data_IF_531188890124
#
_entry.id   IF_531188890124
#
_cell.length_a   1.000
_cell.length_b   1.000
_cell.length_c   1.000
_cell.angle_alpha   90.00
_cell.angle_beta   90.00
_cell.angle_gamma   90.00
#
_symmetry.space_group_name_H-M   'P 1'
#
loop_
_entity.id
_entity.type
_entity.pdbx_description
1 polymer ?
#
# COMPACT_ATOMS: atom_id res chain seq x y z
N UNK A 1 4.05 13.14 -21.47
CA UNK A 1 5.24 13.21 -20.90
C UNK A 1 6.33 12.43 -20.89
N UNK A 2 6.48 10.58 -21.53
CA UNK A 2 7.53 10.08 -21.42
C UNK A 2 8.18 10.46 -22.88
N UNK A 3 7.18 11.16 -23.73
CA UNK A 3 7.76 11.62 -25.26
C UNK A 3 8.64 12.67 -25.09
N UNK A 4 8.56 13.94 -23.80
CA UNK A 4 8.59 14.77 -24.11
C UNK A 4 10.37 14.83 -23.17
N UNK A 5 10.54 13.68 -22.49
CA UNK A 5 11.88 13.41 -21.74
C UNK A 5 11.22 14.21 -20.43
N UNK A 6 9.59 14.35 -19.90
CA UNK A 6 9.72 15.01 -18.56
C UNK A 6 9.06 13.72 -17.85
N UNK A 7 10.03 13.48 -16.19
CA UNK A 7 9.72 12.57 -15.45
C UNK A 7 8.64 12.92 -14.73
N UNK A 8 7.85 12.16 -14.35
CA UNK A 8 6.53 12.66 -12.91
C UNK A 8 7.44 12.99 -11.86
N UNK A 9 6.97 14.21 -11.13
CA UNK A 9 7.66 14.29 -9.97
C UNK A 9 6.24 14.01 -9.19
N UNK A 10 7.00 14.40 -7.61
CA UNK A 10 6.06 13.40 -6.68
C UNK A 10 4.68 14.73 -6.56
N UNK A 11 4.68 15.46 -6.61
CA UNK A 11 3.38 16.53 -6.71
C UNK A 11 2.58 15.77 -8.13
N UNK A 12 3.31 15.23 -9.01
CA UNK A 12 2.52 14.66 -10.09
C UNK A 12 1.90 13.36 -9.79
N UNK A 13 2.24 12.27 -9.10
CA UNK A 13 1.78 11.40 -8.21
C UNK A 13 0.55 11.67 -7.08
N UNK A 14 1.25 12.65 -6.52
CA UNK A 14 0.22 12.86 -4.95
C UNK A 14 -1.18 13.60 -5.71
N UNK A 15 -1.56 13.96 -7.46
CA UNK A 15 -2.51 14.55 -7.88
C UNK A 15 -2.96 13.23 -8.19
N UNK A 16 -2.73 12.28 -9.03
CA UNK A 16 -3.48 11.40 -9.48
C UNK A 16 -3.25 10.36 -8.04
N UNK A 17 -2.96 9.90 -7.07
CA UNK A 17 -3.51 9.47 -6.18
C UNK A 17 -4.35 9.87 -5.07
N UNK A 18 -4.71 11.49 -5.04
CA UNK A 18 -5.74 12.13 -4.69
C UNK A 18 -7.13 11.92 -5.39
N UNK A 19 -7.13 12.03 -6.89
CA UNK A 19 -7.92 11.55 -7.78
C UNK A 19 -8.61 10.56 -7.53
N UNK A 20 -7.11 9.12 -7.57
CA UNK A 20 -8.33 7.94 -7.82
C UNK A 20 -8.33 7.63 -6.56
N UNK A 21 -7.81 8.18 -5.26
CA UNK A 21 -8.81 7.91 -3.99
C UNK A 21 -10.18 8.48 -3.56
N UNK A 22 -10.22 9.85 -4.05
CA UNK A 22 -11.52 10.30 -3.87
C UNK A 22 -12.87 9.56 -4.82
N UNK A 23 -11.97 8.83 -5.86
CA UNK A 23 -12.68 7.84 -6.46
C UNK A 23 -13.14 6.26 -6.17
N UNK A 24 -12.49 6.37 -5.19
CA UNK A 24 -12.34 4.81 -4.08
C UNK A 24 -12.00 4.07 -5.43
N UNK A 25 -10.96 4.77 -6.78
CA UNK A 25 -10.87 3.05 -7.62
C UNK A 25 -8.75 3.08 -7.41
N UNK A 26 -8.69 2.27 -5.93
CA UNK A 26 -7.70 2.02 -5.19
C UNK A 26 -6.87 1.05 -6.10
N UNK A 27 -7.29 0.57 -7.08
CA UNK A 27 -6.37 -0.87 -8.03
C UNK A 27 -5.45 0.40 -9.33
N UNK A 28 -6.18 1.68 -9.25
CA UNK A 28 -5.40 2.64 -9.82
C UNK A 28 -4.30 3.35 -9.50
N UNK A 29 -4.37 3.38 -8.43
CA UNK A 29 -3.36 3.55 -6.91
C UNK A 29 -2.50 2.26 -7.14
N UNK A 30 -2.49 0.74 -7.36
CA UNK A 30 -1.41 -0.21 -7.65
C UNK A 30 -0.45 0.09 -8.84
N UNK A 31 -1.44 0.73 -9.85
CA UNK A 31 -0.79 0.59 -10.93
C UNK A 31 0.31 2.05 -10.71
N UNK A 32 -0.05 3.09 -10.50
CA UNK A 32 0.58 4.07 -10.04
C UNK A 32 1.90 3.80 -8.94
N UNK A 33 1.90 3.10 -7.71
CA UNK A 33 2.90 2.63 -7.10
C UNK A 33 3.81 1.82 -7.88
N UNK A 34 3.56 1.05 -8.80
CA UNK A 34 4.51 0.17 -9.69
C UNK A 34 5.09 1.17 -10.44
N UNK A 35 4.26 2.34 -11.20
CA UNK A 35 5.18 3.40 -12.10
C UNK A 35 6.34 4.62 -11.05
N UNK A 36 5.84 4.39 -9.75
CA UNK A 36 6.79 5.04 -8.78
C UNK A 36 7.97 3.94 -8.58
N UNK A 37 7.96 3.43 -8.02
CA UNK A 37 9.03 2.19 -7.72
C UNK A 37 10.02 2.37 -9.07
N UNK A 38 9.38 2.22 -10.51
CA UNK A 38 10.48 2.04 -11.31
C UNK A 38 11.20 3.52 -11.45
N UNK A 39 10.21 4.87 -11.24
CA UNK A 39 11.08 6.03 -11.13
C UNK A 39 11.94 6.29 -9.93
N UNK A 40 11.40 5.58 -9.03
CA UNK A 40 12.63 5.43 -7.97
C UNK A 40 14.04 4.73 -8.45
N UNK A 41 13.81 3.69 -8.89
CA UNK A 41 14.91 2.78 -9.03
C UNK A 41 15.68 3.42 -9.82
N UNK A 42 15.42 4.09 -11.12
CA UNK A 42 16.53 4.83 -12.09
C UNK A 42 16.21 6.61 -11.68
N UNK A 43 16.22 6.97 -10.09
CA UNK A 43 17.13 7.63 -9.71
C UNK A 43 16.05 8.83 -10.18
N UNK A 44 14.71 8.76 -10.66
CA UNK A 44 13.89 9.91 -11.12
C UNK A 44 13.24 10.65 -10.41
N UNK A 45 13.17 9.61 -9.03
CA UNK A 45 12.05 10.32 -8.11
C UNK A 45 12.34 10.32 -7.20
N UNK A 46 12.33 11.23 -5.93
CA UNK A 46 12.56 11.17 -4.08
C UNK A 46 11.24 11.06 -4.15
N UNK A 47 10.38 10.35 -2.90
CA UNK A 47 8.89 10.61 -2.40
C UNK A 47 9.47 10.87 -0.86
N UNK A 48 8.75 12.08 -0.43
CA UNK A 48 8.66 12.13 0.97
C UNK A 48 7.56 11.26 2.05
N UNK A 49 7.68 11.00 2.60
CA UNK A 49 7.18 10.48 4.29
C UNK A 49 5.43 10.49 3.77
N UNK A 50 4.78 11.62 3.84
CA UNK A 50 3.83 11.42 3.56
C UNK A 50 3.18 11.29 2.51
N UNK A 51 4.03 11.08 1.40
CA UNK A 51 3.32 10.55 0.66
C UNK A 51 3.27 8.89 0.30
N UNK A 52 4.13 8.81 1.00
CA UNK A 52 4.11 7.09 1.56
C UNK A 52 3.05 6.75 2.40
N UNK A 53 2.99 7.60 3.48
CA UNK A 53 1.75 7.58 4.58
C UNK A 53 0.30 7.43 4.07
N UNK A 54 0.41 8.12 3.09
CA UNK A 54 -0.76 7.99 1.96
C UNK A 54 -1.05 7.24 1.47
N UNK A 55 -0.05 6.78 0.82
CA UNK A 55 -0.61 5.59 -0.16
C UNK A 55 -0.83 4.28 0.55
N UNK A 56 -0.08 3.99 1.53
CA UNK A 56 -0.16 3.05 3.01
C UNK A 56 -2.01 3.35 3.10
N UNK A 57 -2.18 4.00 3.99
CA UNK A 57 -3.40 4.57 3.74
C UNK A 57 -4.53 4.08 2.97
N UNK A 58 -4.56 4.26 1.65
CA UNK A 58 -5.50 4.15 0.30
C UNK A 58 -5.36 2.59 -0.13
N UNK A 59 -4.00 2.15 -0.25
CA UNK A 59 -3.71 0.41 -0.12
C UNK A 59 -4.88 -0.08 1.26
N UNK A 60 -4.69 -0.13 2.49
CA UNK A 60 -5.51 -0.43 3.33
C UNK A 60 -7.18 -0.10 3.25
N UNK A 61 -7.42 0.79 3.15
CA UNK A 61 -8.42 1.43 2.19
C UNK A 61 -9.06 0.45 1.29
N UNK A 62 -8.36 -0.10 0.47
CA UNK A 62 -8.61 -0.94 -0.88
C UNK A 62 -8.44 -2.28 -0.61
N UNK A 63 -7.84 -2.42 0.64
CA UNK A 63 -7.77 -3.86 1.22
C UNK A 63 -6.63 -4.59 0.51
N UNK A 64 -5.86 -3.94 -0.68
CA UNK A 64 -4.54 -4.28 -1.18
C UNK A 64 -3.37 -4.31 -0.14
N UNK A 65 -2.80 -5.78 0.56
CA UNK A 65 -2.41 -6.20 1.84
C UNK A 65 -1.04 -6.41 1.60
N UNK A 66 -0.70 -6.85 -0.01
CA UNK A 66 0.75 -7.13 -0.46
C UNK A 66 1.12 -5.97 -0.57
N UNK A 67 0.95 -4.65 -0.92
CA UNK A 67 1.00 -3.49 -1.27
C UNK A 67 1.32 -2.37 0.00
N UNK A 68 0.41 -2.54 1.16
CA UNK A 68 0.56 -2.35 2.42
C UNK A 68 1.94 -3.20 2.78
N UNK A 69 2.05 -4.04 2.65
CA UNK A 69 3.52 -4.73 3.30
C UNK A 69 4.95 -3.87 2.37
N UNK A 70 4.18 -3.73 1.10
CA UNK A 70 5.61 -3.38 0.12
C UNK A 70 5.83 -1.79 0.98
N UNK A 71 4.72 -1.28 0.70
CA UNK A 71 5.31 0.44 1.17
C UNK A 71 5.62 0.40 2.92
N UNK A 72 5.60 -0.31 3.77
CA UNK A 72 5.96 -0.39 5.37
C UNK A 72 7.39 -0.93 5.18
N UNK A 73 7.32 -2.15 4.31
CA UNK A 73 9.39 -1.93 3.92
C UNK A 73 9.59 -1.11 3.43
N UNK A 74 9.12 -0.15 2.25
CA UNK A 74 10.17 0.82 1.92
C UNK A 74 10.23 1.92 3.17
N UNK A 75 9.01 2.14 3.73
CA UNK A 75 9.63 3.12 4.96
C UNK A 75 10.64 2.40 6.01
N UNK A 76 10.48 1.29 6.23
CA UNK A 76 11.34 1.05 7.52
C UNK A 76 13.10 0.67 6.79
N UNK A 77 12.72 0.49 5.63
CA UNK A 77 14.30 0.26 5.33
C UNK A 77 15.23 1.99 5.08
N UNK A 78 14.52 3.07 5.05
CA UNK A 78 14.33 4.14 5.15
C UNK A 78 14.31 4.76 6.28
N UNK A 79 14.45 3.88 7.24
CA UNK A 79 14.16 4.51 8.54
C UNK A 79 12.62 5.37 9.22
N UNK A 80 11.70 5.35 8.05
CA UNK A 80 10.87 6.24 8.43
C UNK A 80 9.99 5.68 9.64
N UNK A 81 9.56 7.07 10.08
CA UNK A 81 8.31 6.29 11.33
C UNK A 81 7.13 6.13 10.49
N UNK A 82 5.79 5.30 10.98
CA UNK A 82 4.81 4.93 10.38
C UNK A 82 3.59 4.94 11.48
N UNK A 83 2.40 5.62 11.34
CA UNK A 83 1.44 5.90 12.53
C UNK A 83 0.64 4.54 12.41
N UNK A 84 1.56 3.47 13.11
CA UNK A 84 0.62 2.21 13.25
C UNK A 84 -0.85 1.91 13.64
N UNK A 85 -1.12 3.44 14.43
CA UNK A 85 -2.59 3.22 15.22
C UNK A 85 -3.64 3.52 14.03
N UNK A 86 -2.99 4.67 13.40
CA UNK A 86 -3.85 5.11 12.11
C UNK A 86 -4.35 4.18 11.73
N UNK A 87 -3.16 3.53 11.00
CA UNK A 87 -3.89 2.09 10.00
C UNK A 87 -4.42 0.95 10.64
N UNK A 88 -3.79 0.83 12.23
CA UNK A 88 -4.88 -0.19 12.73
C UNK A 88 -6.29 0.58 12.72
N UNK A 89 -6.88 1.61 13.42
CA UNK A 89 -7.96 2.08 13.13
C UNK A 89 -8.97 1.62 12.01
N UNK A 90 -8.11 2.15 10.72
CA UNK A 90 -8.92 2.02 9.71
C UNK A 90 -9.03 0.95 8.75
N UNK A 91 -7.96 -0.23 9.44
CA UNK A 91 -8.26 -1.40 9.15
C UNK A 91 -9.39 -2.33 10.13
N UNK A 92 -9.66 -1.83 11.60
CA UNK A 92 -10.78 -2.73 12.18
C UNK A 92 -11.84 -2.04 11.74
N UNK A 93 -12.00 -0.73 10.90
CA UNK A 93 -13.09 0.07 10.60
C UNK A 93 -13.90 -1.21 9.48
N UNK A 94 -12.76 -1.22 8.39
CA UNK A 94 -13.42 -1.35 6.66
C UNK A 94 -13.08 -3.30 6.86
N UNK A 95 -11.87 -3.55 7.41
CA UNK A 95 -11.93 -5.26 7.03
C UNK A 95 -11.45 -6.29 8.69
N UNK A 96 -12.24 -5.74 10.01
CA UNK A 96 -12.18 -6.38 11.03
C UNK A 96 -12.41 -7.71 10.84
N UNK A 97 -13.35 -8.39 9.82
CA UNK A 97 -13.62 -9.58 9.29
C UNK A 97 -12.81 -10.41 8.58
N UNK A 98 -12.01 -9.48 8.02
CA UNK A 98 -11.34 -10.34 6.55
C UNK A 98 -10.39 -10.73 6.96
N UNK A 99 -10.90 -12.62 6.52
CA UNK A 99 -9.70 -13.70 6.58
C UNK A 99 -9.81 -14.66 8.07
N UNK A 100 -10.68 -13.55 9.22
CA UNK A 100 -10.93 -13.76 10.67
C UNK A 100 -11.10 -15.30 10.63
N UNK A 101 -11.92 -16.19 9.93
CA UNK A 101 -12.07 -17.85 10.11
C UNK A 101 -11.39 -18.54 8.84
N UNK A 102 -10.48 -18.04 7.75
CA UNK A 102 -9.86 -18.83 7.01
C UNK A 102 -8.65 -19.46 7.76
N UNK A 103 -8.67 -20.81 7.64
CA UNK A 103 -7.53 -21.71 7.89
C UNK A 103 -6.66 -21.26 7.00
N UNK A 104 -4.98 -21.85 7.26
CA UNK A 104 -3.98 -21.38 6.31
C UNK A 104 -4.75 -22.84 4.94
N UNK A 105 -4.77 -24.12 5.78
CA UNK A 105 -5.38 -24.99 5.20
C UNK A 105 -6.50 -25.18 4.32
N UNK A 106 -7.31 -23.88 4.39
CA UNK A 106 -8.47 -24.02 3.58
C UNK A 106 -8.40 -23.19 2.16
N UNK A 107 -6.37 -22.40 2.46
CA UNK A 107 -6.88 -21.77 1.10
C UNK A 107 -6.06 -22.86 -0.45
N UNK A 108 -6.95 -22.50 -0.91
CA UNK A 108 -6.85 -23.84 -1.79
C UNK A 108 -6.00 -23.76 -2.81
N UNK A 109 -5.70 -21.90 -3.11
CA UNK A 109 -5.05 -21.48 -4.11
C UNK A 109 -3.38 -21.02 -3.98
N UNK A 110 -2.79 -21.03 -4.52
CA UNK A 110 -1.36 -20.14 -3.90
C UNK A 110 -1.41 -18.53 -4.26
N UNK A 111 -2.51 -17.99 -4.61
CA UNK A 111 -2.73 -16.62 -4.98
C UNK A 111 -3.69 -16.09 -3.49
N UNK A 112 -4.37 -17.21 -3.16
CA UNK A 112 -5.28 -17.05 -1.52
C UNK A 112 -4.28 -17.69 -0.51
N UNK A 113 -3.31 -18.34 -0.86
CA UNK A 113 -2.43 -18.57 0.77
C UNK A 113 -1.58 -17.09 0.93
N UNK A 114 -1.22 -16.47 -0.22
CA UNK A 114 -0.62 -15.36 -0.09
C UNK A 114 -1.59 -14.27 0.63
N UNK A 115 -2.50 -13.78 -0.11
CA UNK A 115 -3.29 -12.85 0.62
C UNK A 115 -3.46 -12.50 1.82
N UNK A 116 -3.66 -14.42 1.99
CA UNK A 116 -3.82 -14.43 3.72
C UNK A 116 -2.68 -14.41 4.61
N UNK A 117 -1.44 -14.32 3.70
CA UNK A 117 -0.18 -14.40 4.70
C UNK A 117 0.29 -12.44 4.73
N UNK A 118 0.25 -12.12 3.36
CA UNK A 118 -0.07 -10.56 3.54
C UNK A 118 -1.03 -9.65 4.48
N UNK A 119 -2.30 -10.21 4.83
CA UNK A 119 -3.49 -9.95 5.85
C UNK A 119 -2.98 -10.30 7.22
N UNK A 120 -2.45 -11.58 7.86
CA UNK A 120 -1.81 -11.73 9.02
C UNK A 120 -0.30 -10.68 9.30
N UNK A 121 0.33 -10.67 8.63
CA UNK A 121 1.59 -10.10 8.36
C UNK A 121 1.61 -8.72 8.82
N UNK A 122 0.05 -8.05 8.11
CA UNK A 122 -0.19 -6.44 8.29
C UNK A 122 -0.86 -7.03 9.59
N UNK A 123 -1.42 -7.32 10.04
CA UNK A 123 -2.40 -7.35 11.60
C UNK A 123 -1.21 -7.68 12.56
N UNK A 124 -0.14 -8.41 12.66
CA UNK A 124 0.65 -8.50 13.49
C UNK A 124 1.98 -7.41 13.66
N UNK A 125 1.41 -6.46 12.57
CA UNK A 125 2.40 -5.34 12.34
C UNK A 125 1.85 -4.19 13.14
N UNK A 126 0.73 -3.90 13.21
CA UNK A 126 -0.29 -2.96 14.11
C UNK A 126 -0.74 -4.02 15.31
N UNK A 127 -0.46 -5.27 15.76
CA UNK A 127 -0.61 -5.81 16.61
C UNK A 127 -2.13 -5.97 17.02
N UNK A 128 -2.84 -6.75 16.11
CA UNK A 128 -4.15 -7.07 16.20
C UNK A 128 -4.12 -8.70 16.21
N UNK A 129 -4.70 -9.25 17.12
CA UNK A 129 -4.90 -11.16 17.55
C UNK A 129 -5.61 -11.18 15.99
#
# INVERSE_FOLDING_TARGET
MQELKIHPTEETFTCMINVYSSLGMFRNITFLWGDMKRNMDNGNLVVSRDLYEYLLLNFVRGGYFERVMEVINYMKEHSMFADKWMYRSEFLKLHKNLYRNLKASEARTYAQRKRLEYVQAFRKWVGID
#
